data_IF_992625683219
#
_entry.id   IF_992625683219
#
_cell.length_a   1.000
_cell.length_b   1.000
_cell.length_c   1.000
_cell.angle_alpha   90.00
_cell.angle_beta   90.00
_cell.angle_gamma   90.00
#
_symmetry.space_group_name_H-M   'P 1'
#
loop_
_entity.id
_entity.type
_entity.pdbx_description
1 polymer ?
#
# COMPACT_ATOMS: atom_id res chain seq x y z
N UNK A 1 28.10 -35.77 -23.19
CA UNK A 1 27.01 -36.21 -23.58
C UNK A 1 25.55 -34.94 -24.25
N UNK A 2 25.96 -34.66 -25.40
CA UNK A 2 24.94 -33.71 -26.23
C UNK A 2 23.78 -33.90 -26.20
N UNK A 3 22.78 -33.83 -25.45
CA UNK A 3 20.88 -33.69 -25.69
C UNK A 3 21.40 -33.40 -26.76
N UNK A 4 20.94 -33.80 -28.21
CA UNK A 4 20.17 -33.79 -29.50
C UNK A 4 18.20 -33.18 -29.19
N UNK A 5 18.04 -32.43 -29.24
CA UNK A 5 16.20 -31.82 -29.33
C UNK A 5 16.43 -32.10 -30.16
N UNK A 6 15.38 -33.20 -30.41
CA UNK A 6 14.44 -33.35 -31.46
C UNK A 6 14.10 -32.02 -32.33
N UNK A 7 14.01 -32.00 -33.62
CA UNK A 7 13.14 -31.00 -34.34
C UNK A 7 11.71 -30.37 -33.73
N UNK A 8 11.28 -32.01 -33.65
CA UNK A 8 9.91 -31.72 -32.73
C UNK A 8 9.68 -31.06 -31.61
N UNK A 9 10.58 -31.52 -30.79
CA UNK A 9 10.40 -30.29 -29.39
C UNK A 9 10.23 -28.80 -29.28
N UNK A 10 10.99 -28.42 -30.40
CA UNK A 10 10.99 -26.92 -31.04
C UNK A 10 9.86 -26.59 -31.24
N UNK A 11 8.90 -27.29 -32.12
CA UNK A 11 8.22 -26.66 -32.40
C UNK A 11 6.69 -26.70 -31.62
N UNK A 12 7.03 -27.46 -30.49
CA UNK A 12 5.82 -27.27 -29.39
C UNK A 12 6.37 -26.25 -28.48
N UNK A 13 7.25 -25.89 -28.12
CA UNK A 13 7.82 -24.81 -27.96
C UNK A 13 7.13 -23.21 -28.39
N UNK A 14 7.78 -23.38 -29.71
CA UNK A 14 7.42 -22.36 -30.97
C UNK A 14 5.99 -22.32 -30.85
N UNK A 15 5.18 -22.69 -30.28
CA UNK A 15 3.38 -23.06 -30.57
C UNK A 15 3.42 -22.49 -29.11
N UNK A 16 4.05 -22.90 -28.10
CA UNK A 16 3.70 -22.72 -26.65
C UNK A 16 4.14 -21.17 -26.45
N UNK A 17 5.04 -21.05 -26.87
CA UNK A 17 5.92 -18.95 -27.17
C UNK A 17 4.61 -19.09 -27.59
N UNK A 18 4.05 -19.05 -28.73
CA UNK A 18 3.15 -18.50 -29.80
C UNK A 18 1.56 -18.17 -28.92
N UNK A 19 1.04 -19.25 -28.31
CA UNK A 19 -0.57 -19.31 -27.35
C UNK A 19 -0.16 -18.48 -26.17
N UNK A 20 1.19 -18.37 -25.64
CA UNK A 20 1.57 -17.48 -24.34
C UNK A 20 1.97 -16.07 -24.70
N UNK A 21 2.40 -15.87 -25.96
CA UNK A 21 2.19 -14.53 -26.55
C UNK A 21 0.97 -14.31 -27.04
N UNK A 22 -0.11 -14.64 -27.89
CA UNK A 22 -1.19 -14.42 -28.23
C UNK A 22 -2.25 -14.21 -26.77
N UNK A 23 -2.12 -15.25 -25.69
CA UNK A 23 -3.06 -14.73 -24.12
C UNK A 23 -2.44 -13.66 -23.62
N UNK A 24 -1.32 -12.86 -24.74
CA UNK A 24 -0.70 -12.00 -23.95
C UNK A 24 -1.52 -10.92 -24.60
N UNK A 25 -2.32 -10.61 -25.11
CA UNK A 25 -3.02 -9.40 -25.91
C UNK A 25 -3.62 -8.65 -24.72
N UNK A 26 -2.90 -8.03 -23.50
CA UNK A 26 -3.15 -7.12 -23.25
C UNK A 26 -3.23 -5.90 -24.17
N UNK A 27 -3.96 -5.90 -24.61
CA UNK A 27 -4.40 -4.41 -25.51
C UNK A 27 -4.29 -3.16 -24.31
N UNK A 28 -3.39 -2.41 -24.80
CA UNK A 28 -3.08 -1.75 -23.43
C UNK A 28 -4.11 -0.29 -23.74
N UNK A 29 -5.14 -0.36 -25.07
CA UNK A 29 -6.42 0.21 -25.12
C UNK A 29 -7.66 -0.12 -24.91
N UNK A 30 -7.56 -1.35 -24.16
CA UNK A 30 -8.67 -2.28 -24.28
C UNK A 30 -9.48 -0.93 -23.55
N UNK A 31 -11.29 -1.24 -24.10
CA UNK A 31 -12.16 -0.34 -24.05
C UNK A 31 -12.70 -0.84 -22.39
N UNK A 32 -12.31 -0.21 -21.73
CA UNK A 32 -12.73 -0.33 -20.41
C UNK A 32 -13.91 0.78 -19.78
N UNK A 33 -14.42 1.26 -20.79
CA UNK A 33 -16.04 2.19 -20.54
C UNK A 33 -16.87 1.28 -20.05
N UNK A 34 -17.02 0.31 -20.37
CA UNK A 34 -18.26 -0.58 -20.23
C UNK A 34 -17.90 -1.49 -18.24
N UNK A 35 -16.80 -1.38 -17.79
CA UNK A 35 -16.25 -2.22 -16.45
C UNK A 35 -16.53 -0.89 -15.60
N UNK A 36 -17.77 -1.02 -14.41
CA UNK A 36 -18.24 -0.25 -13.54
C UNK A 36 -17.40 -0.89 -12.42
N UNK A 37 -17.11 -0.58 -11.66
CA UNK A 37 -15.97 -0.62 -10.40
C UNK A 37 -15.88 0.92 -9.44
N UNK A 38 -16.65 0.75 -8.48
CA UNK A 38 -15.91 1.67 -7.07
C UNK A 38 -15.04 1.18 -6.46
N UNK A 39 -14.20 2.18 -6.71
CA UNK A 39 -13.04 1.83 -5.96
C UNK A 39 -13.27 3.11 -4.95
N UNK A 40 -12.57 2.07 -3.96
CA UNK A 40 -12.46 2.89 -2.08
C UNK A 40 -11.06 2.98 -2.19
N UNK A 41 -10.29 3.87 -1.37
CA UNK A 41 -9.16 4.36 -0.49
C UNK A 41 -9.22 4.55 0.51
N UNK A 42 -9.27 3.91 1.72
CA UNK A 42 -9.28 4.18 2.74
C UNK A 42 -7.73 5.01 3.06
N UNK A 43 -7.14 5.87 3.83
CA UNK A 43 -6.40 6.73 4.25
C UNK A 43 -6.08 6.30 5.87
N UNK A 44 -5.17 5.18 6.00
CA UNK A 44 -4.89 4.64 7.16
C UNK A 44 -3.99 6.30 7.90
N UNK A 45 -3.19 6.49 6.59
CA UNK A 45 -2.62 7.89 6.89
C UNK A 45 -3.17 8.82 7.70
N UNK A 46 -4.57 9.03 7.21
CA UNK A 46 -5.11 9.85 8.48
C UNK A 46 -5.32 9.40 9.78
N UNK A 47 -5.43 8.33 10.02
CA UNK A 47 -6.00 7.79 10.91
C UNK A 47 -4.51 7.68 12.18
N UNK A 48 -3.18 7.21 10.97
CA UNK A 48 -2.56 7.43 12.30
C UNK A 48 -1.76 8.66 12.43
N UNK A 49 -1.82 10.32 11.95
CA UNK A 49 -1.92 11.08 11.76
C UNK A 49 -2.94 11.83 13.02
N UNK A 50 -4.13 11.49 13.26
CA UNK A 50 -5.44 11.86 14.12
C UNK A 50 -4.69 11.03 15.31
N UNK A 51 -4.51 9.95 15.22
CA UNK A 51 -3.88 9.02 16.66
C UNK A 51 -2.50 10.15 17.38
N UNK A 52 -1.26 10.32 15.93
CA UNK A 52 -0.25 11.13 16.67
C UNK A 52 -0.44 11.85 16.79
N UNK A 53 -1.08 13.03 16.52
CA UNK A 53 -2.09 14.42 16.99
C UNK A 53 -2.67 14.34 18.63
N UNK A 54 -3.30 13.58 18.71
CA UNK A 54 -3.88 12.83 20.10
C UNK A 54 -2.94 12.84 21.07
N UNK A 55 -2.01 12.23 20.45
CA UNK A 55 -0.93 11.91 21.64
C UNK A 55 0.09 12.67 21.93
N UNK A 56 0.44 13.97 20.95
CA UNK A 56 1.39 15.15 21.23
C UNK A 56 0.30 15.96 22.00
N UNK A 57 -0.42 15.96 21.88
CA UNK A 57 -1.48 17.00 22.32
C UNK A 57 -1.49 16.51 24.07
N UNK A 58 -1.97 15.36 24.63
CA UNK A 58 -1.85 14.78 25.60
C UNK A 58 -0.60 13.54 26.05
N UNK A 59 0.24 13.76 26.04
CA UNK A 59 1.21 12.84 26.09
C UNK A 59 1.15 11.90 27.44
N UNK A 60 0.39 11.77 27.89
CA UNK A 60 0.14 11.06 29.23
C UNK A 60 -1.49 10.42 29.28
N UNK A 61 -1.88 10.49 27.93
CA UNK A 61 -2.89 9.37 27.26
C UNK A 61 -2.93 8.07 27.70
N UNK A 62 -3.64 7.96 27.67
CA UNK A 62 -3.93 6.21 28.12
C UNK A 62 -3.72 5.77 26.42
N UNK A 63 -2.85 5.19 25.82
CA UNK A 63 -2.37 4.42 24.43
C UNK A 63 -3.75 4.14 24.01
N UNK A 64 -4.34 2.80 24.86
CA UNK A 64 -4.99 1.84 24.50
C UNK A 64 -6.84 2.69 23.79
N UNK A 65 -6.74 3.92 24.66
CA UNK A 65 -7.96 4.81 24.56
C UNK A 65 -7.95 5.08 22.97
N UNK A 66 -6.45 5.99 22.81
CA UNK A 66 -6.06 6.15 21.40
C UNK A 66 -6.40 5.54 20.12
N UNK A 67 -5.72 3.79 20.80
CA UNK A 67 -5.68 3.35 19.71
C UNK A 67 -7.28 2.87 19.42
N UNK A 68 -8.12 3.01 20.41
CA UNK A 68 -9.50 2.45 20.34
C UNK A 68 -9.79 2.84 19.37
N UNK A 69 -9.84 4.58 19.98
CA UNK A 69 -10.56 5.80 19.18
C UNK A 69 -10.09 6.34 17.98
N UNK A 70 -9.13 5.78 17.56
CA UNK A 70 -8.54 6.47 15.77
C UNK A 70 -8.19 4.73 15.12
N UNK A 71 -7.22 4.13 15.78
CA UNK A 71 -7.15 2.87 15.00
C UNK A 71 -7.64 2.06 14.88
N UNK A 72 -8.49 1.27 16.14
CA UNK A 72 -9.00 -0.19 16.09
C UNK A 72 -9.75 -0.49 14.34
N UNK A 73 -10.43 0.18 14.00
CA UNK A 73 -11.34 0.31 12.48
C UNK A 73 -10.27 -0.31 11.58
N UNK A 74 -8.94 -0.21 11.59
CA UNK A 74 -8.14 -0.66 10.32
C UNK A 74 -6.81 -1.99 11.13
N UNK A 75 -7.60 -2.25 12.64
CA UNK A 75 -6.48 -3.47 13.11
C UNK A 75 -6.10 -4.10 12.20
N UNK A 76 -6.88 -4.92 11.41
CA UNK A 76 -6.27 -6.32 10.73
C UNK A 76 -5.25 -5.58 9.55
N UNK A 77 -5.28 -4.87 9.17
CA UNK A 77 -4.16 -4.18 8.00
C UNK A 77 -2.95 -3.82 9.00
N UNK A 78 -3.24 -2.59 10.50
CA UNK A 78 -2.05 -2.20 11.06
C UNK A 78 -1.42 -3.81 11.41
N UNK A 79 -1.92 -4.86 11.88
CA UNK A 79 -1.50 -6.12 12.27
C UNK A 79 -0.52 -6.73 11.41
N UNK A 80 -0.95 -6.63 10.19
CA UNK A 80 -0.30 -7.43 9.00
C UNK A 80 0.60 -6.68 8.37
N UNK A 81 0.63 -5.18 8.71
CA UNK A 81 1.45 -4.35 8.35
C UNK A 81 2.89 -4.15 9.78
N UNK A 82 2.56 -4.30 10.87
CA UNK A 82 3.35 -4.49 11.58
C UNK A 82 4.58 -6.12 11.63
N UNK A 83 3.23 -7.09 11.21
CA UNK A 83 4.37 -8.46 11.20
C UNK A 83 3.01 -9.00 10.31
N UNK A 84 3.29 -9.21 8.77
CA UNK A 84 2.88 -10.05 7.94
C UNK A 84 2.09 -11.47 8.48
N UNK A 85 2.65 -12.10 9.05
CA UNK A 85 2.48 -13.61 10.19
C UNK A 85 1.35 -13.08 11.23
N UNK A 86 0.82 -12.26 12.00
CA UNK A 86 0.32 -11.82 13.10
C UNK A 86 -0.94 -12.51 12.55
N UNK A 87 -1.39 -12.12 11.66
CA UNK A 87 -3.07 -12.26 11.26
C UNK A 87 -3.05 -13.81 11.45
N UNK A 88 -1.96 -14.89 11.29
CA UNK A 88 -2.18 -16.19 11.11
C UNK A 88 -1.89 -17.24 12.63
N UNK A 89 -1.13 -16.09 13.53
CA UNK A 89 -0.94 -16.58 14.32
C UNK A 89 -1.70 -17.18 15.77
N UNK A 90 -3.16 -16.85 15.50
CA UNK A 90 -4.41 -17.00 16.03
C UNK A 90 -4.35 -16.57 17.61
N UNK A 91 -3.98 -15.90 17.53
CA UNK A 91 -3.85 -14.56 18.53
C UNK A 91 -5.26 -14.30 18.81
N UNK A 92 -5.94 -14.06 19.82
CA UNK A 92 -7.22 -13.60 19.97
C UNK A 92 -7.19 -12.53 19.92
N UNK A 93 -8.49 -11.40 19.67
CA UNK A 93 -8.89 -9.90 19.82
C UNK A 93 -7.88 -9.67 20.40
N UNK A 94 -7.94 -9.79 22.05
CA UNK A 94 -6.77 -8.80 23.23
C UNK A 94 -5.50 -8.81 22.91
N UNK A 95 -4.75 -9.72 22.26
CA UNK A 95 -3.69 -10.18 21.91
C UNK A 95 -3.12 -9.01 20.89
N UNK A 96 -4.34 -9.17 20.12
CA UNK A 96 -4.05 -8.26 18.59
C UNK A 96 -3.94 -6.95 18.92
N UNK A 97 -5.04 -6.52 20.12
CA UNK A 97 -5.02 -5.51 20.39
C UNK A 97 -3.42 -4.36 21.27
N UNK A 98 -3.61 -5.52 21.91
CA UNK A 98 -1.67 -5.46 22.56
C UNK A 98 -0.84 -5.01 21.99
N UNK A 99 -0.82 -5.94 20.79
CA UNK A 99 0.93 -5.86 19.88
C UNK A 99 0.47 -4.33 19.44
N UNK A 100 -0.25 -4.12 18.56
CA UNK A 100 -0.17 -2.68 18.01
C UNK A 100 -0.06 -1.55 19.16
N UNK A 101 -0.66 -1.66 20.16
CA UNK A 101 -0.87 -0.49 21.25
C UNK A 101 0.36 -0.45 21.70
N UNK A 102 1.25 -1.76 21.93
CA UNK A 102 2.71 -1.86 22.58
C UNK A 102 3.79 -1.59 21.16
N UNK A 103 3.42 -2.01 19.59
CA UNK A 103 4.30 -1.44 18.64
C UNK A 103 4.84 -0.21 18.67
N UNK A 104 3.03 -0.07 17.90
CA UNK A 104 2.77 1.49 17.03
C UNK A 104 2.78 2.74 17.51
N UNK A 105 1.95 2.49 18.82
CA UNK A 105 1.97 3.87 19.84
C UNK A 105 2.76 4.95 20.27
N UNK A 106 4.01 4.17 20.79
CA UNK A 106 5.45 4.50 21.37
C UNK A 106 5.87 5.34 19.83
N UNK A 107 5.37 5.07 18.36
CA UNK A 107 6.11 5.03 17.38
C UNK A 107 5.50 6.77 16.85
N UNK A 108 4.00 6.49 17.12
CA UNK A 108 3.42 7.53 17.26
C UNK A 108 3.58 8.67 17.76
N UNK A 109 3.91 8.27 19.00
CA UNK A 109 4.21 9.63 20.53
C UNK A 109 5.42 10.03 19.97
N UNK A 110 6.09 9.74 19.32
CA UNK A 110 7.81 10.53 18.93
C UNK A 110 7.28 11.47 17.53
N UNK A 111 7.88 13.03 18.09
CA UNK A 111 7.74 14.47 17.46
C UNK A 111 8.25 13.55 16.59
N UNK A 112 9.05 13.41 15.77
CA UNK A 112 9.74 13.51 13.98
C UNK A 112 8.29 12.82 13.34
N UNK A 113 7.97 11.78 14.16
CA UNK A 113 7.20 10.69 13.15
C UNK A 113 5.86 12.13 13.05
N UNK A 114 4.65 12.62 14.20
CA UNK A 114 3.87 13.22 13.84
C UNK A 114 4.57 14.65 12.49
N UNK A 115 5.50 15.08 12.83
CA UNK A 115 6.48 15.90 11.72
C UNK A 115 6.15 15.28 10.02
N UNK A 116 6.60 13.95 10.32
CA UNK A 116 6.52 13.27 9.08
C UNK A 116 4.81 13.03 8.84
N UNK A 117 3.98 12.46 9.04
CA UNK A 117 2.88 12.49 8.97
C UNK A 117 2.12 13.99 8.73
N UNK A 118 2.34 15.09 9.47
CA UNK A 118 2.01 16.50 8.88
C UNK A 118 2.16 16.94 8.00
N UNK A 119 3.63 16.43 7.59
CA UNK A 119 4.26 16.75 6.36
C UNK A 119 3.49 16.39 4.87
N UNK A 120 3.61 14.75 5.21
CA UNK A 120 2.63 13.97 4.37
C UNK A 120 1.60 14.93 4.01
N UNK A 121 0.51 15.06 4.84
CA UNK A 121 -1.05 15.75 4.94
C UNK A 121 -0.75 17.00 4.09
N UNK A 122 -0.11 17.66 4.73
CA UNK A 122 -0.03 19.30 3.65
C UNK A 122 0.47 18.78 2.47
N UNK A 123 1.30 17.84 1.99
CA UNK A 123 1.88 17.58 0.55
C UNK A 123 0.75 16.47 -0.59
N UNK A 124 -0.32 15.79 0.59
CA UNK A 124 -0.94 15.06 -0.14
C UNK A 124 -2.21 15.19 0.87
N UNK A 125 -3.03 16.15 0.26
CA UNK A 125 -4.05 16.55 1.25
C UNK A 125 -5.23 15.00 1.51
N UNK A 126 -6.21 15.26 2.64
CA UNK A 126 -6.90 13.91 2.72
C UNK A 126 -8.25 13.88 1.12
N UNK A 127 -8.40 14.98 0.51
CA UNK A 127 -9.48 15.22 -0.38
C UNK A 127 -8.82 15.20 -1.67
N UNK A 128 -7.64 14.70 -1.96
CA UNK A 128 -6.97 14.10 -3.30
C UNK A 128 -7.30 13.10 -3.82
N UNK A 129 -7.88 12.78 -4.41
CA UNK A 129 -8.70 12.06 -5.22
C UNK A 129 -7.58 10.75 -5.81
N UNK A 130 -7.19 10.02 -5.02
CA UNK A 130 -5.98 9.01 -5.31
C UNK A 130 -6.93 7.72 -5.81
N UNK A 131 -8.38 7.62 -5.66
CA UNK A 131 -8.74 6.38 -5.94
C UNK A 131 -9.46 6.69 -7.48
N UNK A 132 -9.50 7.69 -7.85
CA UNK A 132 -10.11 8.05 -9.25
C UNK A 132 -8.83 7.70 -10.15
N UNK A 133 -7.39 8.37 -9.47
CA UNK A 133 -6.35 7.95 -10.12
C UNK A 133 -5.72 6.32 -10.25
N UNK A 134 -6.15 5.98 -9.35
CA UNK A 134 -6.28 4.35 -9.55
C UNK A 134 -7.32 3.93 -10.16
N UNK A 135 -8.75 4.11 -10.78
CA UNK A 135 -9.97 3.44 -10.95
C UNK A 135 -9.42 3.11 -12.36
N UNK A 136 -8.60 3.42 -13.37
CA UNK A 136 -8.47 3.18 -14.91
C UNK A 136 -7.32 1.59 -14.84
N UNK A 137 -6.12 1.73 -13.73
CA UNK A 137 -5.35 0.60 -13.74
C UNK A 137 -6.11 -0.78 -13.47
N UNK A 138 -6.98 -0.43 -12.25
CA UNK A 138 -7.52 -1.65 -11.64
C UNK A 138 -9.38 -1.80 -12.52
N UNK A 139 -9.77 -1.07 -13.64
CA UNK A 139 -10.65 -1.59 -14.23
C UNK A 139 -9.94 -2.32 -15.58
N UNK A 140 -8.99 -1.99 -15.79
CA UNK A 140 -8.03 -3.22 -17.00
C UNK A 140 -7.95 -4.23 -16.10
N UNK A 141 -7.39 -4.33 -15.06
CA UNK A 141 -7.31 -5.34 -14.12
C UNK A 141 -8.75 -6.34 -13.68
N UNK A 142 -9.77 -5.60 -13.28
CA UNK A 142 -11.08 -6.29 -13.41
C UNK A 142 -11.29 -6.99 -15.00
N UNK A 143 -11.53 -6.61 -16.22
CA UNK A 143 -11.47 -6.19 -17.31
C UNK A 143 -10.74 -8.09 -18.02
N UNK A 144 -9.63 -8.08 -17.08
CA UNK A 144 -8.59 -9.27 -17.83
C UNK A 144 -8.72 -10.33 -16.77
N UNK A 145 -9.09 -9.65 -15.53
CA UNK A 145 -9.50 -10.71 -14.00
C UNK A 145 -10.63 -10.90 -13.51
N UNK A 146 -11.77 -10.91 -14.29
CA UNK A 146 -13.16 -10.97 -13.73
C UNK A 146 -13.94 -11.24 -12.60
N UNK A 147 -13.11 -12.75 -12.62
CA UNK A 147 -13.50 -13.93 -10.65
C UNK A 147 -12.16 -13.65 -9.89
N UNK A 148 -11.06 -12.15 -10.09
CA UNK A 148 -10.72 -11.90 -8.69
C UNK A 148 -11.22 -10.97 -8.09
N UNK A 149 -11.14 -10.78 -6.52
CA UNK A 149 -11.30 -9.41 -6.22
C UNK A 149 -10.63 -8.36 -6.21
N UNK A 150 -10.93 -7.14 -5.76
CA UNK A 150 -9.75 -6.19 -5.77
C UNK A 150 -9.50 -6.49 -4.83
N UNK A 151 -7.98 -6.10 -4.02
CA UNK A 151 -7.90 -6.48 -2.62
C UNK A 151 -8.71 -4.59 -1.63
N UNK A 152 -8.81 -4.43 -0.78
CA UNK A 152 -8.79 -3.25 0.25
C UNK A 152 -7.77 -2.33 -0.03
N UNK A 153 -7.72 -1.34 -0.75
CA UNK A 153 -6.85 -0.63 -0.74
C UNK A 153 -6.17 0.86 -0.07
N UNK A 154 -5.37 0.91 0.97
CA UNK A 154 -5.24 1.57 1.57
C UNK A 154 -3.94 2.32 1.56
N UNK A 155 -3.50 3.62 2.25
CA UNK A 155 -2.28 4.59 2.18
C UNK A 155 -1.71 4.34 3.48
N UNK A 156 -0.57 4.23 3.68
CA UNK A 156 0.30 3.92 4.77
C UNK A 156 2.10 5.11 4.63
N UNK A 157 2.15 5.49 5.51
CA UNK A 157 3.49 6.54 5.96
C UNK A 157 4.68 5.27 6.47
N UNK A 158 5.88 5.33 5.30
CA UNK A 158 6.77 4.15 6.27
C UNK A 158 7.78 5.61 6.71
N UNK A 159 8.19 5.21 7.72
CA UNK A 159 9.24 6.11 8.08
C UNK A 159 10.71 5.85 7.75
N UNK A 160 11.70 6.73 7.80
CA UNK A 160 12.93 7.05 7.07
C UNK A 160 13.40 5.46 6.89
N UNK A 161 14.16 5.05 6.24
CA UNK A 161 14.97 3.67 6.12
C UNK A 161 15.81 4.40 7.41
N UNK A 162 16.39 3.18 8.30
CA UNK A 162 17.45 4.12 9.18
C UNK A 162 18.68 3.84 8.52
N UNK A 163 18.71 2.85 7.62
CA UNK A 163 19.73 2.93 6.46
C UNK A 163 20.13 3.43 5.49
N UNK A 164 19.31 4.70 5.10
CA UNK A 164 19.61 5.44 3.85
C UNK A 164 19.28 4.86 2.65
N UNK A 165 18.43 3.53 2.37
CA UNK A 165 18.75 3.38 1.40
C UNK A 165 17.13 3.59 0.73
N UNK A 166 16.64 4.03 0.23
CA UNK A 166 15.57 4.94 -0.56
C UNK A 166 14.71 3.80 -1.36
N UNK A 167 15.71 2.59 -1.88
CA UNK A 167 15.11 1.21 -2.18
C UNK A 167 14.33 0.48 -1.80
N UNK A 168 14.70 0.60 -0.59
CA UNK A 168 14.03 -0.40 0.45
C UNK A 168 13.08 -0.10 1.19
N UNK A 169 12.09 1.00 0.64
CA UNK A 169 10.62 1.24 1.21
C UNK A 169 9.82 0.83 -0.25
N UNK A 170 8.69 0.66 0.21
CA UNK A 170 7.80 -0.13 -0.76
C UNK A 170 7.30 0.94 -0.64
N UNK A 171 6.93 1.44 -1.82
CA UNK A 171 6.11 2.38 -2.43
C UNK A 171 4.95 1.53 -2.55
N UNK A 172 4.79 0.39 -2.99
CA UNK A 172 3.42 -0.50 -2.97
C UNK A 172 3.65 -1.41 -2.15
N UNK A 173 2.92 -1.90 -0.59
CA UNK A 173 3.02 -2.91 0.08
C UNK A 173 2.00 -3.97 -0.50
N UNK A 174 1.94 -5.23 -0.65
CA UNK A 174 0.65 -6.24 -0.86
C UNK A 174 0.82 -7.13 0.15
N UNK A 175 -0.70 -7.47 0.87
CA UNK A 175 -1.13 -8.35 2.18
C UNK A 175 -1.85 -9.25 1.41
N UNK A 176 -1.76 -9.99 2.36
CA UNK A 176 -3.09 -10.83 2.05
C UNK A 176 -4.68 -9.86 1.79
N UNK A 177 -5.55 -9.78 1.15
CA UNK A 177 -6.55 -9.05 0.86
C UNK A 177 -6.38 -8.01 1.30
N UNK A 178 -5.04 -6.87 1.00
CA UNK A 178 -5.01 -5.56 0.67
C UNK A 178 -3.48 -5.09 0.13
N UNK A 179 -3.74 -4.06 -0.46
CA UNK A 179 -2.96 -3.35 -0.98
C UNK A 179 -2.58 -1.58 -0.84
N UNK A 180 -1.46 -1.30 -0.20
CA UNK A 180 -1.20 -0.71 0.39
C UNK A 180 0.01 0.68 -0.22
N UNK A 181 -0.43 1.79 -0.30
CA UNK A 181 0.31 3.13 -1.37
C UNK A 181 1.16 3.24 -0.25
N UNK A 182 2.50 3.39 -0.19
CA UNK A 182 3.35 4.56 0.64
C UNK A 182 3.40 5.69 0.44
N UNK A 183 3.31 6.79 1.31
CA UNK A 183 2.75 7.90 1.18
C UNK A 183 4.20 8.70 1.97
N UNK A 184 5.56 8.30 1.48
CA UNK A 184 6.40 8.76 2.30
C UNK A 184 7.55 9.77 1.26
N UNK A 185 8.38 10.33 1.89
CA UNK A 185 9.10 11.21 1.17
C UNK A 185 10.34 10.71 0.48
N UNK A 186 10.68 11.41 -0.73
CA UNK A 186 11.84 10.85 -1.91
C UNK A 186 10.85 9.87 -2.10
N UNK A 187 10.30 9.88 -3.12
CA UNK A 187 9.70 9.30 -4.35
C UNK A 187 10.97 9.72 -5.76
N UNK A 188 12.09 10.22 -5.16
CA UNK A 188 12.92 11.10 -6.04
C UNK A 188 12.20 11.87 -6.94
N UNK A 189 13.09 12.33 -8.13
CA UNK A 189 12.98 13.98 -8.00
C UNK A 189 12.11 13.68 -9.84
N UNK A 190 12.09 11.82 -9.97
CA UNK A 190 11.42 12.07 -11.35
C UNK A 190 9.86 11.20 -10.83
N UNK A 191 9.14 11.37 -9.64
CA UNK A 191 7.91 10.78 -9.28
C UNK A 191 6.69 11.63 -10.04
N UNK A 192 5.79 10.73 -10.89
CA UNK A 192 5.30 11.98 -11.74
C UNK A 192 3.91 12.51 -11.24
N UNK A 193 3.80 11.84 -9.54
CA UNK A 193 2.35 12.13 -8.88
C UNK A 193 2.97 13.39 -8.17
N UNK A 194 3.99 13.74 -7.87
CA UNK A 194 4.12 14.64 -6.91
C UNK A 194 3.27 16.07 -7.48
N UNK A 195 2.40 17.10 -6.41
CA UNK A 195 2.23 18.12 -6.43
C UNK A 195 3.10 19.20 -6.99
N UNK A 196 2.21 20.01 -7.68
CA UNK A 196 2.93 20.94 -8.59
C UNK A 196 3.92 22.22 -7.47
N UNK A 197 3.42 22.12 -6.49
CA UNK A 197 3.98 22.94 -5.29
C UNK A 197 5.29 22.30 -4.32
N UNK A 198 5.70 21.10 -4.83
CA UNK A 198 6.50 20.49 -3.83
C UNK A 198 8.09 21.05 -4.00
N UNK A 199 8.22 21.46 -2.96
CA UNK A 199 9.50 22.27 -3.21
C UNK A 199 10.75 21.43 -3.64
N UNK A 200 11.82 21.66 -4.74
CA UNK A 200 12.48 21.18 -5.68
C UNK A 200 13.45 19.98 -4.44
N UNK A 201 13.77 20.42 -3.43
CA UNK A 201 14.48 19.80 -2.71
C UNK A 201 13.88 18.51 -1.45
N UNK A 202 12.73 18.30 -1.58
CA UNK A 202 11.77 17.48 -1.32
C UNK A 202 11.76 16.48 -2.69
N UNK A 203 11.52 17.07 -3.89
CA UNK A 203 11.29 15.70 -5.17
C UNK A 203 12.73 15.05 -5.16
#
# INVERSE_FOLDING_TARGET
>A
MMKTYSFSTYHILLLLGVCLICACESDPNADIAEVELEVEMLRTDSLLYECARALQEQPAADHFAAYEQYLKSDREFLLAWIDERAPSMGLSDGQKDSLIVEMLLPVLADSGVFWLLDTVRQTIPYDEPIAERLSYPLKRFKKYLPQKEIPALRTHVDGYVPQGDVRAVDQVMSLPGYMSFGLHYFMGPEFPYYPVNVPQFIR
#
